data_IF_708047810255
#
_entry.id   IF_708047810255
#
_cell.length_a   1.000
_cell.length_b   1.000
_cell.length_c   1.000
_cell.angle_alpha   90.00
_cell.angle_beta   90.00
_cell.angle_gamma   90.00
#
_symmetry.space_group_name_H-M   'P 1'
#
loop_
_entity.id
_entity.type
_entity.pdbx_description
1 polymer ?
#
# COMPACT_ATOMS: atom_id res chain seq x y z
N UNK A 1 3.83 27.00 -11.63
CA UNK A 1 2.63 27.47 -12.65
C UNK A 1 2.31 27.10 -13.65
N UNK A 2 3.17 27.16 -14.95
CA UNK A 2 3.36 26.52 -16.35
C UNK A 2 2.01 24.85 -16.68
N UNK A 3 2.87 24.04 -15.43
CA UNK A 3 2.24 23.06 -15.37
C UNK A 3 0.79 22.54 -14.92
N UNK A 4 -0.04 23.88 -13.75
CA UNK A 4 -1.35 23.89 -13.14
C UNK A 4 -2.46 24.37 -14.25
N UNK A 5 -1.66 25.47 -14.84
CA UNK A 5 -2.13 25.79 -16.21
C UNK A 5 -2.59 24.66 -17.57
N UNK A 6 -1.31 24.16 -17.75
CA UNK A 6 -2.10 22.97 -18.92
C UNK A 6 -2.76 21.91 -18.20
N UNK A 7 -3.18 21.66 -16.83
CA UNK A 7 -3.91 20.96 -16.39
C UNK A 7 -4.89 21.33 -16.40
N UNK A 8 -5.24 22.59 -15.98
CA UNK A 8 -6.30 22.67 -16.07
C UNK A 8 -7.31 23.11 -17.64
N UNK A 9 -6.53 23.53 -18.65
CA UNK A 9 -7.03 23.84 -19.66
C UNK A 9 -6.96 22.33 -20.41
N UNK A 10 -6.58 21.30 -19.87
CA UNK A 10 -6.69 19.58 -19.77
C UNK A 10 -8.02 19.18 -19.53
N UNK A 11 -8.40 19.59 -18.36
CA UNK A 11 -10.07 19.29 -17.88
C UNK A 11 -10.84 19.78 -17.91
N UNK A 12 -10.80 21.18 -18.53
CA UNK A 12 -11.94 22.33 -18.53
C UNK A 12 -12.98 22.16 -19.74
N UNK A 13 -12.95 21.46 -20.73
CA UNK A 13 -13.41 20.45 -21.41
C UNK A 13 -14.69 19.27 -21.00
N UNK A 14 -14.03 19.10 -19.88
CA UNK A 14 -14.66 17.84 -19.36
C UNK A 14 -14.48 16.43 -20.37
N UNK A 15 -13.19 15.94 -20.80
CA UNK A 15 -13.05 14.72 -21.29
C UNK A 15 -13.44 13.58 -20.51
N UNK A 16 -14.26 12.51 -21.47
CA UNK A 16 -14.62 11.17 -20.82
C UNK A 16 -13.29 10.61 -20.69
N UNK A 17 -12.33 10.51 -21.45
CA UNK A 17 -10.17 9.86 -21.34
C UNK A 17 -9.71 10.82 -21.03
N UNK A 18 -8.72 10.87 -20.19
CA UNK A 18 -7.65 11.83 -19.47
C UNK A 18 -6.44 11.38 -19.54
N UNK A 19 -5.68 11.45 -19.89
CA UNK A 19 -3.91 11.04 -20.14
C UNK A 19 -3.13 12.05 -19.77
N UNK A 20 -2.01 11.36 -18.72
CA UNK A 20 -1.21 12.36 -18.76
C UNK A 20 0.08 12.08 -18.51
N UNK A 21 1.33 12.76 -18.36
CA UNK A 21 2.51 11.98 -18.66
C UNK A 21 3.09 12.74 -17.45
N UNK A 22 3.80 11.97 -16.26
CA UNK A 22 4.27 12.22 -15.38
C UNK A 22 3.90 13.03 -14.44
N UNK A 23 2.39 13.48 -14.50
CA UNK A 23 1.57 14.70 -13.86
C UNK A 23 1.90 15.24 -12.22
N UNK A 24 2.60 14.65 -11.33
CA UNK A 24 2.94 14.82 -10.63
C UNK A 24 4.23 15.55 -10.28
N UNK A 25 5.01 15.24 -11.56
CA UNK A 25 6.56 15.89 -11.63
C UNK A 25 6.72 17.18 -12.00
N UNK A 26 7.96 17.90 -11.12
CA UNK A 26 8.00 19.22 -10.78
C UNK A 26 7.25 20.08 -9.37
N UNK A 27 6.47 19.65 -9.15
CA UNK A 27 5.23 19.80 -7.99
C UNK A 27 6.00 19.25 -6.83
N UNK A 28 5.97 20.80 -5.78
CA UNK A 28 6.14 20.94 -4.36
C UNK A 28 5.30 19.89 -3.74
N UNK A 29 5.67 19.31 -2.47
CA UNK A 29 4.61 18.54 -1.97
C UNK A 29 3.23 19.04 -1.82
N UNK A 30 2.95 20.11 -1.43
CA UNK A 30 1.45 20.58 -1.17
C UNK A 30 0.44 20.75 -2.49
N UNK A 31 1.63 21.53 -3.69
CA UNK A 31 0.77 21.29 -4.87
C UNK A 31 0.82 19.73 -5.59
N UNK A 32 1.91 18.60 -5.32
CA UNK A 32 1.21 17.35 -5.36
C UNK A 32 -0.26 17.28 -5.07
N UNK A 33 -0.56 17.10 -3.17
CA UNK A 33 -1.56 16.58 -2.95
C UNK A 33 -2.81 17.42 -3.52
N UNK A 34 -2.85 18.81 -3.82
CA UNK A 34 -4.03 19.30 -4.45
C UNK A 34 -3.82 18.63 -5.70
N UNK A 35 -3.32 18.08 -6.67
CA UNK A 35 -3.25 17.88 -8.06
C UNK A 35 -3.60 16.21 -7.66
N UNK A 36 -3.58 15.84 -6.90
CA UNK A 36 -4.17 14.39 -6.63
C UNK A 36 -5.52 14.54 -6.01
N UNK A 37 -5.65 15.29 -5.22
CA UNK A 37 -7.23 15.04 -4.41
C UNK A 37 -8.13 15.70 -6.07
N UNK A 38 -7.70 16.81 -7.05
CA UNK A 38 -8.59 17.18 -8.33
C UNK A 38 -8.61 15.88 -9.20
N UNK A 39 -7.54 14.76 -9.58
CA UNK A 39 -7.71 13.89 -10.01
C UNK A 39 -8.50 12.69 -9.80
N UNK A 40 -8.59 12.62 -8.03
CA UNK A 40 -9.35 11.79 -7.45
C UNK A 40 -10.59 12.34 -8.02
N UNK A 41 -11.18 13.69 -7.93
CA UNK A 41 -12.69 13.94 -7.76
C UNK A 41 -12.99 14.24 -9.14
N UNK A 42 -12.00 14.04 -10.14
CA UNK A 42 -12.44 13.86 -11.88
C UNK A 42 -12.63 12.60 -11.58
N UNK A 43 -11.85 11.02 -11.13
CA UNK A 43 -12.47 9.70 -10.83
C UNK A 43 -13.92 9.71 -10.57
N UNK A 44 -13.70 10.31 -9.13
CA UNK A 44 -15.24 10.01 -8.62
C UNK A 44 -16.66 11.02 -9.74
N UNK A 45 -16.30 11.70 -10.14
CA UNK A 45 -17.30 12.30 -11.78
C UNK A 45 -17.73 10.97 -12.96
N UNK A 46 -16.98 10.36 -13.06
CA UNK A 46 -16.85 9.18 -13.88
C UNK A 46 -15.67 9.62 -15.18
N UNK A 47 -14.76 10.08 -15.07
CA UNK A 47 -14.02 10.42 -16.06
C UNK A 47 -12.87 8.89 -15.92
N UNK A 48 -12.42 8.60 -16.75
CA UNK A 48 -11.59 7.65 -17.26
C UNK A 48 -9.95 8.59 -17.19
N UNK A 49 -9.28 8.00 -16.13
CA UNK A 49 -7.85 8.29 -16.13
C UNK A 49 -6.71 7.58 -16.38
N UNK A 50 -6.05 7.87 -17.17
CA UNK A 50 -4.84 7.40 -17.57
C UNK A 50 -3.25 7.82 -17.15
N UNK A 51 -2.67 7.49 -16.20
CA UNK A 51 -1.20 8.70 -16.07
C UNK A 51 -0.23 7.79 -15.97
N UNK A 52 1.08 7.77 -16.61
CA UNK A 52 2.64 7.40 -16.61
C UNK A 52 3.25 7.98 -15.10
N UNK A 53 3.83 7.48 -14.57
CA UNK A 53 4.48 7.59 -13.13
C UNK A 53 5.34 7.04 -12.94
N UNK A 54 6.83 7.42 -12.45
CA UNK A 54 7.76 6.22 -11.63
C UNK A 54 7.37 6.33 -10.27
N UNK A 55 6.46 7.15 -9.65
CA UNK A 55 6.13 7.30 -7.67
C UNK A 55 4.90 6.10 -7.56
N UNK A 56 5.83 5.27 -7.27
CA UNK A 56 4.78 4.00 -6.68
C UNK A 56 3.99 4.70 -5.56
N UNK A 57 4.57 5.70 -5.09
CA UNK A 57 3.50 5.85 -3.85
C UNK A 57 1.64 6.58 -4.43
N UNK A 58 1.73 7.51 -5.21
CA UNK A 58 0.43 7.70 -6.29
C UNK A 58 0.47 6.76 -6.77
N UNK A 59 0.79 6.05 -7.28
CA UNK A 59 0.48 4.43 -7.87
C UNK A 59 -0.21 3.54 -6.82
N UNK A 60 -0.31 3.28 -5.76
CA UNK A 60 -0.96 2.71 -4.06
C UNK A 60 -2.08 3.99 -4.22
N UNK A 61 -2.04 5.05 -3.71
CA UNK A 61 -3.20 6.30 -3.33
C UNK A 61 -4.26 6.77 -4.10
N UNK A 62 -4.02 6.54 -5.69
CA UNK A 62 -4.05 6.90 -6.66
C UNK A 62 -5.40 6.11 -7.26
N UNK A 63 -4.56 4.66 -8.03
CA UNK A 63 -4.74 4.18 -9.07
C UNK A 63 -5.69 3.00 -8.68
N UNK A 64 -6.56 2.05 -9.16
CA UNK A 64 -7.52 1.15 -9.31
C UNK A 64 -6.48 -0.22 -9.91
N UNK A 65 -6.39 -0.17 -10.86
CA UNK A 65 -5.60 -0.67 -11.69
C UNK A 65 -4.07 -0.55 -11.98
N UNK A 66 -3.18 -1.21 -12.47
CA UNK A 66 -1.79 -0.66 -13.18
C UNK A 66 -1.64 -1.89 -13.99
N UNK A 67 -0.46 -1.20 -15.02
CA UNK A 67 0.56 -1.30 -15.70
C UNK A 67 1.81 -1.28 -15.61
N UNK A 68 2.74 -2.54 -15.14
CA UNK A 68 4.24 -1.57 -15.03
C UNK A 68 5.10 -2.75 -16.51
N UNK A 69 5.94 -1.56 -17.07
CA UNK A 69 6.49 -1.86 -17.98
C UNK A 69 7.89 -1.72 -17.33
N UNK A 70 8.73 -3.01 -18.11
CA UNK A 70 9.99 -2.91 -18.24
C UNK A 70 10.71 -3.87 -19.25
N UNK A 71 11.84 -3.30 -19.79
CA UNK A 71 12.13 -3.60 -21.45
C UNK A 71 11.35 -3.37 -22.44
N UNK A 72 10.15 -2.66 -22.51
CA UNK A 72 8.99 -2.56 -23.57
C UNK A 72 8.22 -3.79 -23.22
N UNK A 73 8.14 -4.20 -22.38
CA UNK A 73 7.51 -5.71 -22.04
C UNK A 73 6.73 -5.23 -20.97
N UNK A 74 4.80 -5.65 -20.68
CA UNK A 74 4.38 -5.56 -19.50
C UNK A 74 4.55 -6.80 -18.96
N UNK A 75 4.98 -6.31 -17.55
CA UNK A 75 5.63 -7.72 -17.03
C UNK A 75 4.96 -7.77 -15.08
N UNK A 76 3.92 -7.14 -15.32
CA UNK A 76 2.73 -6.83 -13.94
C UNK A 76 1.47 -6.32 -14.97
N UNK A 77 0.55 -6.31 -14.17
CA UNK A 77 -0.63 -5.82 -14.26
C UNK A 77 -1.95 -6.11 -13.52
N UNK A 78 -3.02 -5.37 -13.16
CA UNK A 78 -4.02 -5.64 -12.21
C UNK A 78 -4.44 -4.84 -11.64
N UNK A 79 -5.44 -4.83 -10.28
CA UNK A 79 -5.82 -4.19 -9.38
C UNK A 79 -4.52 -3.55 -8.58
N UNK A 80 -4.45 -2.60 -8.09
CA UNK A 80 -3.49 -2.34 -7.30
C UNK A 80 -3.28 -3.17 -5.71
N UNK A 81 -5.04 -3.15 -5.53
CA UNK A 81 -4.87 -4.44 -3.93
C UNK A 81 -4.38 -5.95 -4.29
N UNK A 82 -5.08 -6.36 -5.43
CA UNK A 82 -5.21 -7.55 -6.01
C UNK A 82 -3.50 -8.08 -6.07
N UNK A 83 -2.81 -7.08 -6.58
CA UNK A 83 -1.36 -7.26 -7.10
C UNK A 83 -0.75 -7.23 -5.46
N UNK A 84 -0.81 -6.44 -4.71
CA UNK A 84 -0.16 -6.23 -3.43
C UNK A 84 -0.55 -7.73 -2.94
N UNK A 85 -1.40 -8.49 -2.63
CA UNK A 85 -2.08 -9.60 -2.07
C UNK A 85 -1.55 -10.84 -2.68
N UNK A 86 -1.11 -10.89 -4.03
CA UNK A 86 -0.48 -11.80 -4.95
C UNK A 86 1.22 -11.58 -4.07
N UNK A 87 1.58 -10.77 -3.53
CA UNK A 87 3.00 -10.61 -2.99
C UNK A 87 3.12 -10.53 -1.37
N UNK A 88 1.99 -10.85 -0.84
CA UNK A 88 1.88 -10.91 0.48
C UNK A 88 3.13 -11.86 1.30
N UNK A 89 3.45 -11.88 2.19
CA UNK A 89 4.34 -12.47 2.96
C UNK A 89 4.01 -12.86 4.18
N UNK A 90 2.79 -12.31 4.33
CA UNK A 90 2.21 -13.62 5.55
C UNK A 90 2.24 -12.66 6.71
N UNK A 91 2.65 -11.52 6.97
CA UNK A 91 2.82 -10.66 7.80
C UNK A 91 1.66 -9.98 8.11
N UNK A 92 1.70 -9.93 9.53
CA UNK A 92 0.56 -9.20 10.30
C UNK A 92 0.99 -8.53 11.63
N UNK A 93 0.42 -7.12 11.14
CA UNK A 93 0.54 -6.13 12.48
C UNK A 93 -0.67 -6.47 13.90
N UNK A 94 -0.48 -6.67 14.57
CA UNK A 94 -1.10 -6.40 15.92
C UNK A 94 -1.15 -5.79 16.84
N UNK A 95 -2.05 -4.69 17.03
CA UNK A 95 -2.05 -4.24 18.26
C UNK A 95 -2.94 -4.63 19.36
N UNK A 96 -2.18 -4.76 20.68
CA UNK A 96 -3.03 -5.39 22.02
C UNK A 96 -3.23 -4.15 22.86
N UNK A 97 -4.19 -4.39 23.89
CA UNK A 97 -4.52 -3.23 25.15
C UNK A 97 -4.07 -4.33 26.42
N UNK A 98 -3.33 -3.69 27.39
CA UNK A 98 -3.32 -4.67 28.82
C UNK A 98 -1.57 -5.37 29.00
N UNK A 99 -1.58 -6.01 29.93
CA UNK A 99 -0.30 -6.14 30.58
C UNK A 99 -0.11 -7.58 30.10
N UNK A 100 -1.03 -8.44 29.54
CA UNK A 100 -0.80 -9.33 28.89
C UNK A 100 0.11 -9.42 27.40
N UNK A 101 1.36 -10.51 27.07
CA UNK A 101 1.82 -10.61 26.02
C UNK A 101 1.71 -11.99 25.35
N UNK A 102 1.59 -11.83 23.91
CA UNK A 102 1.52 -12.86 23.38
C UNK A 102 2.86 -13.26 22.96
N UNK A 103 2.40 -14.60 23.47
CA UNK A 103 3.76 -15.60 23.50
C UNK A 103 3.93 -16.11 21.91
N UNK A 104 5.37 -16.28 21.42
CA UNK A 104 5.86 -17.38 19.98
C UNK A 104 4.67 -18.73 20.55
N UNK A 105 3.95 -19.28 19.12
CA UNK A 105 3.69 -20.59 19.00
C UNK A 105 4.08 -21.43 17.90
N UNK A 106 4.02 -22.52 17.69
CA UNK A 106 3.61 -22.98 16.54
C UNK A 106 3.12 -22.31 15.53
N UNK A 107 2.26 -21.63 15.41
CA UNK A 107 1.56 -21.32 14.53
C UNK A 107 1.99 -19.75 14.28
N UNK A 108 2.57 -19.10 15.12
CA UNK A 108 2.79 -17.75 15.23
C UNK A 108 4.69 -17.25 15.17
N UNK A 109 5.22 -17.14 14.27
CA UNK A 109 6.74 -16.27 14.57
C UNK A 109 6.23 -14.68 14.77
N UNK A 110 6.82 -14.44 15.92
CA UNK A 110 7.19 -12.97 16.40
C UNK A 110 8.39 -12.06 15.82
N UNK A 111 8.21 -11.59 14.36
CA UNK A 111 9.23 -10.72 14.09
C UNK A 111 9.69 -9.58 15.15
N UNK A 112 8.84 -8.91 15.26
CA UNK A 112 9.09 -7.53 16.16
C UNK A 112 8.13 -7.30 17.45
N UNK A 113 8.63 -6.65 18.33
CA UNK A 113 7.30 -6.31 19.62
C UNK A 113 8.12 -5.00 20.13
N UNK A 114 6.85 -4.21 20.00
CA UNK A 114 7.43 -2.70 20.62
C UNK A 114 5.87 -1.83 21.32
N UNK A 115 6.60 -1.44 22.58
CA UNK A 115 5.54 -0.63 22.93
C UNK A 115 5.50 0.78 22.41
N UNK A 116 4.37 1.01 22.74
CA UNK A 116 3.86 2.82 22.17
C UNK A 116 2.28 2.76 22.96
N UNK A 117 2.60 4.20 24.14
CA UNK A 117 1.55 4.51 24.66
C UNK A 117 0.45 3.59 25.31
N UNK A 118 0.66 2.63 25.87
CA UNK A 118 -0.23 1.77 26.80
C UNK A 118 -0.63 0.72 25.85
N UNK A 119 -0.21 0.60 24.68
CA UNK A 119 -0.52 -0.58 24.11
C UNK A 119 0.67 -1.33 23.53
N UNK A 120 0.94 -2.22 22.94
CA UNK A 120 1.38 -3.46 22.54
C UNK A 120 1.62 -3.82 20.97
N UNK A 121 2.89 -3.31 19.89
CA UNK A 121 2.33 -3.69 18.50
C UNK A 121 3.32 -4.49 18.35
N UNK A 122 2.94 -5.35 17.83
CA UNK A 122 3.67 -6.81 17.22
C UNK A 122 3.38 -6.97 16.10
N UNK A 123 4.99 -7.61 15.49
CA UNK A 123 5.03 -7.63 13.83
C UNK A 123 5.09 -9.30 13.75
N UNK A 124 4.08 -10.00 13.43
CA UNK A 124 3.89 -11.58 13.40
C UNK A 124 3.59 -12.22 11.83
N UNK A 125 4.84 -13.23 11.78
CA UNK A 125 4.26 -13.99 10.72
C UNK A 125 3.73 -15.24 11.07
N UNK A 126 2.50 -15.27 10.37
CA UNK A 126 1.52 -16.72 9.87
C UNK A 126 2.29 -17.46 9.34
N UNK A 127 2.67 -18.94 9.74
CA UNK A 127 3.02 -20.17 9.11
C UNK A 127 1.59 -20.22 8.36
N UNK A 128 2.65 -21.12 7.21
CA UNK A 128 1.60 -21.50 6.13
C UNK A 128 0.60 -22.78 6.56
N UNK A 129 -0.92 -22.50 6.36
CA UNK A 129 -1.43 -23.36 5.99
C UNK A 129 -2.57 -23.27 7.33
N UNK A 130 -2.63 -22.03 8.26
CA UNK A 130 -3.40 -21.82 9.14
C UNK A 130 -4.36 -20.77 8.72
N UNK A 131 -5.73 -21.40 8.77
CA UNK A 131 -6.87 -20.23 8.79
C UNK A 131 -6.92 -19.12 9.56
N UNK A 132 -7.16 -17.74 8.82
CA UNK A 132 -7.28 -16.43 9.69
C UNK A 132 -8.20 -16.42 11.02
N UNK A 133 -9.10 -16.79 10.66
CA UNK A 133 -10.08 -17.36 11.73
C UNK A 133 -9.65 -18.31 13.08
N UNK A 134 -8.96 -19.45 12.85
CA UNK A 134 -8.04 -19.89 13.74
C UNK A 134 -6.53 -18.94 14.62
N UNK A 135 -6.31 -18.38 13.61
CA UNK A 135 -5.29 -17.52 14.25
C UNK A 135 -5.51 -16.39 14.99
N UNK A 136 -6.50 -15.81 14.82
CA UNK A 136 -7.14 -14.48 15.06
C UNK A 136 -8.22 -15.37 16.79
N UNK A 137 -8.19 -16.20 16.52
CA UNK A 137 -8.89 -17.23 17.86
C UNK A 137 -8.06 -17.35 18.72
N UNK A 138 -7.06 -18.24 18.27
CA UNK A 138 -5.72 -18.34 19.33
C UNK A 138 -5.22 -16.89 20.19
N UNK A 139 -5.18 -15.73 19.22
CA UNK A 139 -4.78 -14.55 19.59
C UNK A 139 -5.69 -14.54 20.61
N UNK A 140 -6.60 -14.31 20.48
CA UNK A 140 -7.92 -13.36 21.44
C UNK A 140 -8.22 -14.24 22.79
N UNK A 141 -7.39 -15.44 23.08
CA UNK A 141 -7.64 -16.42 24.37
C UNK A 141 -6.26 -15.81 24.93
N UNK A 142 -5.01 -15.24 24.40
CA UNK A 142 -3.92 -14.94 25.12
C UNK A 142 -3.91 -13.88 25.56
N UNK A 143 -4.36 -12.51 24.38
CA UNK A 143 -4.30 -11.31 24.28
C UNK A 143 -5.67 -10.27 24.24
N UNK A 144 -5.69 -8.82 24.64
CA UNK A 144 -6.55 -8.16 23.81
C UNK A 144 -6.49 -7.84 23.15
N UNK A 145 -7.05 -8.03 22.09
CA UNK A 145 -6.83 -7.41 20.98
C UNK A 145 -7.39 -6.27 20.10
N UNK A 146 -6.96 -4.89 20.53
CA UNK A 146 -7.19 -3.41 19.46
C UNK A 146 -7.82 -3.65 18.01
N UNK A 147 -6.51 -4.03 16.91
CA UNK A 147 -6.31 -4.34 15.76
C UNK A 147 -5.67 -5.27 15.28
N UNK A 148 -5.73 -5.98 14.68
CA UNK A 148 -5.37 -7.05 13.35
C UNK A 148 -5.04 -6.66 11.82
N UNK A 149 -4.14 -6.38 11.30
CA UNK A 149 -4.07 -5.83 9.91
C UNK A 149 -3.11 -6.92 9.26
N UNK A 150 -3.11 -6.91 7.92
CA UNK A 150 -2.26 -7.61 7.14
C UNK A 150 -1.15 -7.10 6.46
N UNK A 151 -0.02 -6.72 6.71
CA UNK A 151 1.08 -5.61 6.46
C UNK A 151 1.20 -6.39 4.82
N UNK A 152 0.41 -5.46 3.71
CA UNK A 152 1.12 -5.86 1.96
C UNK A 152 2.45 -4.99 2.08
N UNK A 153 2.97 -5.80 1.13
CA UNK A 153 4.32 -5.07 0.40
C UNK A 153 3.92 -3.70 -0.47
N UNK A 154 4.77 -2.66 -0.27
CA UNK A 154 4.15 -1.91 -0.94
C UNK A 154 4.28 -1.96 -2.30
N UNK A 155 4.05 -0.76 -3.40
CA UNK A 155 4.11 -1.08 -4.71
C UNK A 155 5.38 -0.87 -5.19
N UNK A 156 6.39 0.15 -4.25
CA UNK A 156 8.02 0.08 -4.67
C UNK A 156 8.69 -0.67 -4.74
N UNK A 157 7.91 -1.96 -3.24
CA UNK A 157 9.02 -3.14 -2.97
C UNK A 157 8.73 -4.23 -4.38
N UNK A 158 7.59 -4.46 -4.42
CA UNK A 158 7.08 -4.87 -5.99
C UNK A 158 7.71 -4.79 -7.03
N UNK A 159 7.55 -3.36 -7.34
CA UNK A 159 8.50 -3.44 -8.21
C UNK A 159 10.27 -3.43 -8.45
N UNK A 160 10.61 -3.10 -7.31
CA UNK A 160 12.16 -3.45 -7.28
C UNK A 160 12.13 -5.06 -7.36
N UNK A 161 11.37 -5.65 -7.01
CA UNK A 161 11.64 -7.43 -7.09
C UNK A 161 11.01 -8.02 -8.16
N UNK A 162 10.28 -7.65 -8.73
CA UNK A 162 9.76 -7.41 -10.38
C UNK A 162 11.14 -7.16 -11.31
N UNK A 163 12.21 -6.30 -11.03
CA UNK A 163 12.37 -5.87 -11.95
C UNK A 163 14.36 -6.72 -11.63
N UNK A 164 14.31 -7.47 -10.50
CA UNK A 164 15.45 -8.06 -10.24
C UNK A 164 16.40 -7.64 -9.28
N UNK A 165 16.19 -5.77 -8.92
CA UNK A 165 16.70 -5.48 -7.97
C UNK A 165 16.66 -5.69 -6.81
N UNK A 166 15.42 -6.14 -6.12
CA UNK A 166 15.78 -6.60 -4.62
C UNK A 166 14.36 -8.12 -4.15
N UNK A 167 14.97 -8.55 -3.04
CA UNK A 167 14.11 -9.28 -2.33
C UNK A 167 13.55 -8.68 -2.03
N UNK A 168 11.78 -8.80 -1.60
CA UNK A 168 10.86 -7.91 -1.00
C UNK A 168 11.23 -8.23 0.65
N UNK A 169 11.09 -6.62 0.77
CA UNK A 169 12.26 -6.55 2.19
C UNK A 169 10.68 -6.54 3.31
N UNK A 170 10.83 -7.17 4.00
CA UNK A 170 9.71 -7.40 4.98
C UNK A 170 9.78 -5.75 5.94
N UNK A 171 8.88 -5.19 5.92
CA UNK A 171 8.88 -3.72 6.56
C UNK A 171 8.09 -3.56 7.97
N UNK A 172 9.30 -4.16 8.54
CA UNK A 172 9.17 -3.99 10.28
C UNK A 172 8.52 -2.59 11.30
N UNK A 173 8.64 -1.33 10.24
CA UNK A 173 9.04 -0.32 10.88
C UNK A 173 7.28 0.72 10.55
N UNK A 174 6.18 0.48 10.75
CA UNK A 174 5.65 1.27 11.08
C UNK A 174 6.07 2.87 10.50
N UNK A 175 5.77 3.61 9.82
CA UNK A 175 6.02 4.82 9.74
C UNK A 175 5.36 5.54 10.39
N UNK A 176 6.05 6.30 11.58
CA UNK A 176 5.37 6.95 12.49
C UNK A 176 4.94 8.34 11.99
N UNK A 177 3.71 8.56 12.14
CA UNK A 177 2.76 9.57 11.93
C UNK A 177 2.99 10.82 12.54
#
# INVERSE_FOLDING_TARGET
>A
MQQKVQFVITVLHEPELLIFDEPFSGFDPVNAELLKKEILELKQKGHTIVFSTHNMNSVEEICDDIALINHSKVVLNGKVNEVRSRFSTGIYQLVTTGERRLQPSDDIELIDVHDTDGTTVYSIRKKTGIANSALISHIANEVEIRSFTEVLPSMNDIFLHVVGQKQIVEHTKPETL
#
